data_IF_141649705484
#
_entry.id   IF_141649705484
#
_cell.length_a   1.000
_cell.length_b   1.000
_cell.length_c   1.000
_cell.angle_alpha   90.00
_cell.angle_beta   90.00
_cell.angle_gamma   90.00
#
_symmetry.space_group_name_H-M   'P 1'
#
loop_
_entity.id
_entity.type
_entity.pdbx_description
1 polymer ?
#
# COMPACT_ATOMS: atom_id res chain seq x y z
N UNK A 1 5.01 -23.61 91.35
CA UNK A 1 5.69 -24.45 90.26
C UNK A 1 4.90 -24.93 89.22
N UNK A 2 3.72 -23.97 88.86
CA UNK A 2 3.05 -24.67 87.72
C UNK A 2 3.27 -24.01 86.81
N UNK A 3 4.06 -22.43 86.16
CA UNK A 3 3.53 -21.63 85.10
C UNK A 3 4.83 -21.75 84.50
N UNK A 4 5.79 -22.37 84.87
CA UNK A 4 6.97 -22.59 83.92
C UNK A 4 6.74 -23.27 82.89
N UNK A 5 5.84 -24.84 82.84
CA UNK A 5 5.58 -25.88 82.10
C UNK A 5 4.43 -25.51 80.48
N UNK A 6 4.14 -24.52 80.89
CA UNK A 6 3.24 -24.35 79.70
C UNK A 6 3.87 -23.61 78.25
N UNK A 7 4.76 -22.76 78.74
CA UNK A 7 5.54 -22.17 77.84
C UNK A 7 6.78 -22.51 77.05
N UNK A 8 7.37 -23.86 77.03
CA UNK A 8 8.60 -24.81 77.26
C UNK A 8 7.41 -25.62 76.02
N UNK A 9 5.86 -26.18 76.14
CA UNK A 9 5.10 -26.89 75.09
C UNK A 9 4.80 -26.28 74.26
N UNK A 10 4.28 -24.92 73.75
CA UNK A 10 4.18 -23.84 73.16
C UNK A 10 5.53 -23.57 71.86
N UNK A 11 6.36 -23.79 72.08
CA UNK A 11 7.65 -23.34 71.61
C UNK A 11 8.31 -24.55 71.06
N UNK A 12 8.02 -25.85 70.90
CA UNK A 12 8.26 -26.94 70.38
C UNK A 12 7.22 -27.36 69.34
N UNK A 13 6.17 -26.97 69.33
CA UNK A 13 4.85 -27.23 68.66
C UNK A 13 4.84 -26.65 66.63
N UNK A 14 6.21 -25.35 67.37
CA UNK A 14 6.17 -25.26 65.29
C UNK A 14 7.40 -25.87 65.13
N UNK A 15 6.68 -27.30 64.51
CA UNK A 15 7.07 -28.34 63.46
C UNK A 15 7.65 -27.85 62.34
N UNK A 16 8.87 -27.87 62.12
CA UNK A 16 9.52 -27.47 60.98
C UNK A 16 9.37 -28.74 59.92
N UNK A 17 7.90 -28.50 59.03
CA UNK A 17 7.61 -29.31 58.17
C UNK A 17 8.99 -30.04 57.37
N UNK A 18 9.31 -31.19 57.12
CA UNK A 18 10.70 -31.08 56.84
C UNK A 18 10.27 -32.37 54.74
N UNK A 19 10.65 -31.66 53.88
CA UNK A 19 10.60 -31.53 53.13
C UNK A 19 11.76 -32.23 51.84
N UNK A 20 11.94 -33.21 51.26
CA UNK A 20 12.90 -33.83 50.18
C UNK A 20 13.30 -33.55 49.65
N UNK A 21 14.52 -32.43 49.40
CA UNK A 21 15.05 -31.77 48.37
C UNK A 21 15.44 -32.00 46.92
N UNK A 22 14.62 -33.50 46.66
CA UNK A 22 14.46 -34.02 45.72
C UNK A 22 13.40 -33.71 44.86
N UNK A 23 12.40 -33.31 45.41
CA UNK A 23 11.24 -32.61 44.99
C UNK A 23 11.01 -30.71 45.10
N UNK A 24 12.19 -30.33 45.04
CA UNK A 24 12.32 -29.04 44.86
C UNK A 24 13.60 -28.61 44.24
N UNK A 25 12.99 -27.47 43.06
CA UNK A 25 13.81 -27.09 42.56
C UNK A 25 14.72 -25.46 42.88
N UNK A 26 15.85 -25.62 42.97
CA UNK A 26 16.42 -23.98 43.55
C UNK A 26 17.50 -24.02 42.50
N UNK A 27 17.41 -22.16 42.22
CA UNK A 27 17.63 -21.35 41.46
C UNK A 27 18.80 -20.56 41.97
N UNK A 28 19.55 -20.05 41.57
CA UNK A 28 20.53 -19.00 42.04
C UNK A 28 20.04 -17.65 41.72
N UNK A 29 19.99 -16.62 42.36
CA UNK A 29 19.75 -15.65 41.81
C UNK A 29 20.77 -15.04 41.25
N UNK A 30 20.92 -14.02 40.28
CA UNK A 30 22.10 -13.17 39.18
C UNK A 30 22.20 -12.32 38.87
N UNK A 31 22.75 -11.93 38.77
CA UNK A 31 23.10 -10.67 37.89
C UNK A 31 23.66 -10.28 36.55
N UNK A 32 22.76 -9.72 35.41
CA UNK A 32 22.55 -10.23 34.32
C UNK A 32 21.75 -9.37 33.27
N UNK A 33 21.73 -9.72 32.04
CA UNK A 33 21.16 -8.79 31.01
C UNK A 33 19.70 -10.18 31.06
N UNK A 34 18.58 -9.63 31.13
CA UNK A 34 17.19 -10.10 30.77
C UNK A 34 16.40 -9.31 29.59
N UNK A 35 16.49 -10.66 28.73
CA UNK A 35 15.64 -10.57 27.47
C UNK A 35 14.44 -10.63 27.27
N UNK A 36 13.30 -9.88 27.44
CA UNK A 36 11.71 -10.25 26.80
C UNK A 36 11.68 -10.54 25.48
N UNK A 37 11.44 -11.71 25.35
CA UNK A 37 10.81 -11.87 23.96
C UNK A 37 9.96 -13.08 24.09
N UNK A 38 8.99 -13.01 23.07
CA UNK A 38 8.07 -13.77 22.15
C UNK A 38 8.27 -14.84 21.41
N UNK A 39 7.69 -16.13 21.61
CA UNK A 39 7.56 -17.17 20.57
C UNK A 39 6.56 -17.21 20.08
N UNK A 40 6.79 -17.04 18.21
CA UNK A 40 4.93 -16.93 17.63
C UNK A 40 5.30 -18.32 16.91
N UNK A 41 4.73 -18.91 16.26
CA UNK A 41 4.72 -19.43 14.72
C UNK A 41 4.46 -18.88 14.11
N UNK A 42 5.03 -18.59 12.71
CA UNK A 42 5.00 -18.07 11.54
C UNK A 42 4.51 -18.88 10.40
N UNK A 43 4.27 -18.56 9.17
CA UNK A 43 4.32 -18.91 7.47
C UNK A 43 5.30 -17.91 6.91
N UNK A 44 6.19 -18.78 5.90
CA UNK A 44 6.55 -17.72 4.85
C UNK A 44 5.80 -17.49 3.82
N UNK A 45 6.01 -15.96 3.88
CA UNK A 45 4.93 -15.68 2.18
C UNK A 45 6.00 -14.79 1.70
N UNK A 46 5.74 -14.72 0.26
CA UNK A 46 6.66 -13.93 -0.34
C UNK A 46 6.09 -12.50 0.09
N UNK A 47 6.51 -11.42 -0.16
CA UNK A 47 6.77 -9.71 0.30
C UNK A 47 5.43 -9.69 -0.97
N UNK A 48 5.48 -10.02 -2.17
CA UNK A 48 4.97 -9.71 -3.24
C UNK A 48 4.77 -10.40 -3.81
N UNK A 49 2.80 -10.98 -3.60
CA UNK A 49 2.20 -12.07 -4.58
C UNK A 49 0.93 -11.75 -5.02
N UNK A 50 0.76 -11.10 -6.05
CA UNK A 50 -0.46 -10.61 -6.42
C UNK A 50 -1.12 -11.90 -7.21
N UNK A 51 -2.41 -11.59 -7.32
CA UNK A 51 -3.46 -12.27 -8.53
C UNK A 51 -3.67 -11.90 -9.52
N UNK A 52 -3.56 -11.82 -10.67
CA UNK A 52 -4.51 -11.43 -11.57
C UNK A 52 -5.61 -11.35 -11.86
N UNK A 53 -5.99 -10.94 -12.45
CA UNK A 53 -7.89 -10.81 -13.16
C UNK A 53 -8.10 -10.92 -14.12
N UNK A 54 -9.45 -11.20 -14.79
CA UNK A 54 -9.78 -10.92 -15.95
C UNK A 54 -10.31 -9.72 -16.24
N UNK A 55 -9.78 -8.91 -16.89
CA UNK A 55 -10.33 -7.66 -16.99
C UNK A 55 -11.99 -7.12 -17.86
N UNK A 56 -11.81 -8.36 -18.49
CA UNK A 56 -13.21 -8.61 -19.44
C UNK A 56 -14.00 -10.01 -19.33
N UNK A 57 -15.01 -10.24 -19.37
CA UNK A 57 -15.56 -11.39 -19.71
C UNK A 57 -15.08 -12.36 -21.18
N UNK A 58 -14.65 -13.25 -21.25
CA UNK A 58 -14.07 -14.12 -22.61
C UNK A 58 -13.49 -15.01 -22.40
N UNK A 59 -12.64 -16.44 -23.14
CA UNK A 59 -11.81 -17.27 -23.17
C UNK A 59 -10.58 -17.57 -23.02
N UNK A 60 -10.27 -17.98 -22.00
CA UNK A 60 -9.09 -18.02 -21.43
C UNK A 60 -7.85 -18.73 -22.00
N UNK A 61 -6.46 -18.43 -22.73
CA UNK A 61 -5.38 -19.24 -23.14
C UNK A 61 -4.30 -18.75 -22.33
N UNK A 62 -4.40 -19.35 -21.48
CA UNK A 62 -2.92 -19.80 -21.01
C UNK A 62 -1.50 -20.34 -21.38
N UNK A 63 -0.31 -19.17 -21.33
CA UNK A 63 0.83 -19.56 -21.72
C UNK A 63 1.91 -20.13 -21.31
N UNK A 64 1.39 -20.21 -19.91
CA UNK A 64 2.22 -20.54 -19.04
C UNK A 64 1.56 -21.67 -17.61
N UNK A 65 2.44 -22.73 -16.89
CA UNK A 65 1.84 -23.06 -15.86
C UNK A 65 2.08 -23.02 -14.46
N UNK A 66 1.61 -23.58 -13.48
CA UNK A 66 1.90 -23.53 -12.37
C UNK A 66 3.22 -24.04 -11.92
N UNK A 67 3.70 -22.87 -11.36
CA UNK A 67 5.56 -23.39 -11.30
C UNK A 67 6.89 -22.90 -12.11
N UNK A 68 6.26 -22.72 -13.04
CA UNK A 68 7.18 -21.78 -14.44
C UNK A 68 7.57 -20.47 -13.92
N UNK A 69 8.86 -20.12 -13.89
CA UNK A 69 9.60 -19.20 -14.03
C UNK A 69 9.36 -18.33 -14.92
N UNK A 70 9.56 -16.87 -14.47
CA UNK A 70 8.51 -15.99 -15.52
C UNK A 70 9.39 -14.56 -15.19
N UNK A 71 9.88 -13.58 -16.19
CA UNK A 71 10.33 -12.01 -16.52
C UNK A 71 9.21 -11.43 -16.40
N UNK A 72 9.16 -10.17 -15.97
CA UNK A 72 8.97 -9.23 -15.81
C UNK A 72 8.22 -8.39 -17.68
N UNK A 73 7.03 -8.55 -17.82
CA UNK A 73 6.05 -8.28 -19.35
C UNK A 73 6.34 -9.67 -19.78
N UNK A 74 6.35 -10.49 -19.48
CA UNK A 74 6.06 -12.21 -20.36
C UNK A 74 4.85 -12.38 -20.11
N UNK A 75 4.10 -12.49 -21.35
CA UNK A 75 2.72 -12.98 -21.34
C UNK A 75 2.60 -14.24 -20.78
N UNK A 76 1.60 -14.33 -19.62
CA UNK A 76 1.31 -15.30 -18.58
C UNK A 76 -0.33 -16.06 -19.29
N UNK A 77 -1.03 -15.17 -20.13
CA UNK A 77 -2.65 -15.57 -20.76
C UNK A 77 -2.70 -14.38 -21.18
N UNK A 78 -3.99 -15.03 -21.91
CA UNK A 78 -4.57 -14.01 -22.98
C UNK A 78 -5.75 -14.48 -22.63
N UNK A 79 -6.83 -13.16 -22.81
CA UNK A 79 -7.86 -13.62 -22.84
C UNK A 79 -8.87 -13.00 -24.04
N UNK A 80 -9.48 -13.86 -24.47
CA UNK A 80 -10.31 -13.80 -25.86
C UNK A 80 -11.53 -13.30 -25.51
N UNK A 81 -12.05 -11.81 -26.18
CA UNK A 81 -12.87 -10.59 -25.66
C UNK A 81 -13.57 -10.20 -27.05
N UNK A 82 -14.26 -11.05 -27.78
CA UNK A 82 -15.09 -10.68 -29.21
C UNK A 82 -15.90 -9.40 -28.63
N UNK A 83 -16.10 -9.03 -27.40
CA UNK A 83 -17.18 -8.09 -26.94
C UNK A 83 -16.11 -6.81 -27.00
N UNK A 84 -15.84 -6.48 -26.28
CA UNK A 84 -14.72 -5.28 -26.22
C UNK A 84 -13.83 -5.24 -27.71
N UNK A 85 -13.58 -5.86 -28.14
CA UNK A 85 -13.24 -5.93 -29.94
C UNK A 85 -13.72 -5.52 -30.75
N UNK A 86 -15.21 -6.08 -30.44
CA UNK A 86 -16.54 -5.53 -31.37
C UNK A 86 -16.56 -3.95 -30.73
N UNK A 87 -16.26 -3.58 -29.16
CA UNK A 87 -16.34 -2.37 -29.27
C UNK A 87 -15.08 -0.97 -29.69
N UNK A 88 -14.31 -1.52 -29.68
CA UNK A 88 -13.17 -0.83 -30.20
C UNK A 88 -13.51 -0.68 -31.64
N UNK A 89 -13.62 -1.62 -32.52
CA UNK A 89 -14.06 -1.65 -33.92
C UNK A 89 -15.48 -0.26 -33.54
N UNK A 90 -16.65 -0.44 -32.86
CA UNK A 90 -17.95 0.17 -33.35
C UNK A 90 -16.73 1.96 -32.81
N UNK A 91 -16.06 2.30 -31.80
CA UNK A 91 -16.16 3.31 -31.46
C UNK A 91 -14.45 3.92 -32.46
N UNK A 92 -13.60 3.04 -32.90
CA UNK A 92 -12.72 3.73 -33.95
C UNK A 92 -13.81 4.13 -35.23
N UNK A 93 -15.05 3.86 -35.75
CA UNK A 93 -15.65 4.12 -36.63
C UNK A 93 -16.36 5.32 -36.43
N UNK A 94 -16.78 5.51 -35.30
CA UNK A 94 -17.64 6.60 -34.62
C UNK A 94 -16.21 7.45 -34.95
N UNK A 95 -15.39 7.07 -34.22
CA UNK A 95 -13.86 8.46 -34.07
C UNK A 95 -13.77 9.06 -35.94
N UNK A 96 -13.33 7.94 -36.88
CA UNK A 96 -13.43 8.16 -38.28
C UNK A 96 -14.37 9.37 -38.90
N UNK A 97 -15.92 9.32 -38.50
CA UNK A 97 -16.82 10.01 -38.86
C UNK A 97 -16.27 11.53 -38.19
N UNK A 98 -16.16 11.64 -36.81
CA UNK A 98 -16.01 12.61 -36.37
C UNK A 98 -14.84 13.67 -37.22
N UNK A 99 -13.43 12.36 -37.43
CA UNK A 99 -12.76 13.63 -37.47
C UNK A 99 -12.69 13.69 -39.40
N UNK A 100 -13.89 13.16 -40.09
CA UNK A 100 -14.15 13.75 -41.30
C UNK A 100 -14.71 15.04 -41.05
N UNK A 101 -16.10 15.27 -40.21
CA UNK A 101 -16.88 16.08 -40.21
C UNK A 101 -16.14 17.49 -39.55
N UNK A 102 -15.05 17.03 -38.47
CA UNK A 102 -13.87 17.82 -38.37
C UNK A 102 -13.22 18.61 -39.53
N UNK A 103 -12.93 17.48 -40.33
CA UNK A 103 -11.81 18.09 -41.69
C UNK A 103 -12.55 18.63 -42.50
N UNK A 104 -13.98 18.59 -42.85
CA UNK A 104 -14.74 19.16 -43.54
C UNK A 104 -14.93 20.99 -43.11
N UNK A 105 -15.41 20.82 -41.96
CA UNK A 105 -15.58 22.20 -40.85
C UNK A 105 -14.17 22.84 -41.28
N UNK A 106 -13.34 22.28 -40.83
CA UNK A 106 -12.43 23.53 -41.48
C UNK A 106 -11.89 23.83 -42.50
N UNK A 107 -12.17 22.87 -44.00
CA UNK A 107 -12.26 23.47 -45.18
C UNK A 107 -13.28 24.52 -45.30
N UNK A 108 -14.63 23.76 -44.59
CA UNK A 108 -15.88 25.28 -44.27
C UNK A 108 -15.34 26.49 -44.14
N UNK A 109 -14.67 26.60 -43.02
CA UNK A 109 -14.07 27.76 -42.91
C UNK A 109 -12.83 28.14 -43.03
N UNK A 110 -12.27 28.39 -43.76
CA UNK A 110 -11.08 28.40 -44.38
C UNK A 110 -11.57 28.85 -46.12
N UNK A 111 -12.81 28.38 -46.69
CA UNK A 111 -13.43 28.99 -47.70
C UNK A 111 -14.14 30.16 -47.66
N UNK A 112 -14.76 30.37 -46.05
CA UNK A 112 -15.37 31.26 -45.72
C UNK A 112 -14.72 32.28 -45.64
N UNK A 113 -13.72 31.70 -44.71
CA UNK A 113 -12.21 33.62 -45.28
C UNK A 113 -11.93 33.87 -45.97
N UNK A 114 -12.12 33.20 -46.92
CA UNK A 114 -11.35 33.34 -48.59
C UNK A 114 -12.10 34.31 -49.35
N UNK A 115 -13.55 33.40 -49.03
CA UNK A 115 -14.98 34.56 -49.31
C UNK A 115 -14.74 35.68 -49.04
N UNK A 116 -14.74 35.67 -47.35
CA UNK A 116 -14.91 36.85 -46.99
C UNK A 116 -13.89 38.04 -47.07
N UNK A 117 -12.85 37.96 -47.75
CA UNK A 117 -11.59 38.43 -47.54
C UNK A 117 -11.83 39.46 -49.20
N UNK A 118 -12.23 38.31 -50.16
CA UNK A 118 -12.53 38.50 -51.66
C UNK A 118 -13.67 39.96 -51.64
N UNK A 119 -14.78 39.72 -50.75
CA UNK A 119 -15.42 40.94 -50.80
C UNK A 119 -15.02 42.66 -49.81
N UNK A 120 -14.37 42.09 -49.12
CA UNK A 120 -13.47 42.60 -48.80
C UNK A 120 -12.84 43.98 -49.19
N UNK A 121 -11.66 43.16 -50.41
CA UNK A 121 -10.95 43.41 -51.07
C UNK A 121 -11.72 44.66 -52.43
N UNK A 122 -13.00 43.56 -52.99
CA UNK A 122 -13.64 44.39 -53.63
C UNK A 122 -14.22 46.42 -53.21
N UNK A 123 -14.64 45.81 -51.78
CA UNK A 123 -14.76 47.36 -51.42
C UNK A 123 -13.92 48.02 -51.33
N UNK A 124 -12.53 48.09 -50.56
CA UNK A 124 -11.51 48.42 -50.63
C UNK A 124 -11.31 48.99 -52.06
N UNK A 125 -11.11 48.44 -52.79
CA UNK A 125 -11.00 49.07 -54.74
C UNK A 125 -11.94 49.87 -54.86
N UNK A 126 -13.29 49.89 -54.81
CA UNK A 126 -14.68 50.57 -54.35
C UNK A 126 -14.15 52.05 -54.31
N UNK A 127 -13.65 51.50 -53.13
CA UNK A 127 -13.37 53.04 -51.61
C UNK A 127 -12.12 54.40 -52.95
N UNK A 128 -11.46 53.02 -53.16
CA UNK A 128 -9.90 53.46 -53.59
C UNK A 128 -10.53 54.40 -54.88
N UNK A 129 -11.67 53.85 -55.27
CA UNK A 129 -11.85 54.64 -57.03
C UNK A 129 -12.67 55.81 -56.49
N UNK A 130 -13.67 55.53 -55.79
CA UNK A 130 -14.14 57.18 -55.33
C UNK A 130 -13.56 57.97 -54.57
N UNK A 131 -12.60 57.85 -54.25
CA UNK A 131 -11.12 58.69 -53.20
C UNK A 131 -10.53 59.33 -54.35
N UNK A 132 -10.16 58.69 -55.60
CA UNK A 132 -9.72 59.42 -57.18
C UNK A 132 -10.71 60.29 -57.31
N UNK A 133 -11.54 60.13 -57.09
CA UNK A 133 -12.78 60.83 -58.43
C UNK A 133 -13.03 61.98 -57.56
N UNK A 134 -13.67 62.42 -56.18
CA UNK A 134 -13.28 63.13 -55.37
C UNK A 134 -12.40 64.16 -55.38
N UNK A 135 -11.01 63.66 -55.32
CA UNK A 135 -9.92 64.41 -55.26
C UNK A 135 -9.75 65.20 -56.66
N UNK A 136 -10.05 64.40 -57.84
CA UNK A 136 -10.38 65.01 -59.64
C UNK A 136 -11.22 66.20 -59.27
N UNK A 137 -12.63 65.94 -58.73
CA UNK A 137 -13.80 66.61 -58.66
C UNK A 137 -13.18 67.84 -57.48
N UNK A 138 -12.57 67.95 -56.75
CA UNK A 138 -11.99 68.54 -55.67
C UNK A 138 -10.99 69.53 -57.05
N UNK A 139 -10.16 69.01 -57.04
CA UNK A 139 -9.49 69.93 -58.09
C UNK A 139 -9.65 70.48 -59.10
N UNK A 140 -11.43 70.56 -60.01
CA UNK A 140 -12.03 71.06 -60.91
C UNK A 140 -12.19 71.63 -60.07
N UNK A 141 -13.33 71.83 -59.38
CA UNK A 141 -13.70 72.57 -58.65
C UNK A 141 -13.04 73.98 -58.18
N UNK A 142 -12.20 73.94 -57.30
CA UNK A 142 -11.13 74.94 -57.25
C UNK A 142 -10.21 75.51 -58.30
N UNK A 143 -10.61 75.22 -59.43
CA UNK A 143 -10.12 75.80 -60.54
C UNK A 143 -11.41 76.49 -61.80
N UNK A 144 -12.46 76.29 -60.97
CA UNK A 144 -13.40 76.86 -61.26
C UNK A 144 -14.30 76.28 -62.58
N UNK A 145 -14.06 74.70 -62.99
CA UNK A 145 -14.40 74.09 -64.09
C UNK A 145 -15.85 73.01 -63.41
N UNK A 146 -16.01 72.97 -62.61
CA UNK A 146 -17.09 71.77 -61.95
C UNK A 146 -18.03 72.70 -60.73
N UNK A 147 -19.04 71.75 -60.91
CA UNK A 147 -20.83 72.58 -60.28
C UNK A 147 -20.15 71.88 -58.57
N UNK A 148 -20.56 72.60 -57.81
CA UNK A 148 -20.41 72.72 -56.77
C UNK A 148 -21.66 71.25 -56.73
N UNK A 149 -22.52 70.80 -57.00
CA UNK A 149 -23.36 69.90 -56.97
C UNK A 149 -23.08 68.49 -57.41
N UNK A 150 -21.72 68.52 -58.25
CA UNK A 150 -21.13 67.49 -58.70
C UNK A 150 -19.64 66.80 -57.88
N UNK A 151 -19.33 68.37 -57.13
CA UNK A 151 -18.06 67.91 -55.86
C UNK A 151 -19.12 67.07 -54.74
N UNK A 152 -20.14 67.12 -54.11
CA UNK A 152 -21.12 67.29 -53.49
C UNK A 152 -21.44 65.61 -53.69
N UNK A 153 -22.17 65.22 -54.72
CA UNK A 153 -22.35 63.96 -55.50
C UNK A 153 -20.79 63.04 -54.83
N UNK A 154 -19.76 63.26 -55.47
CA UNK A 154 -18.43 62.86 -55.47
C UNK A 154 -17.97 62.74 -54.03
N UNK A 155 -18.53 63.47 -53.11
CA UNK A 155 -18.22 63.41 -51.52
C UNK A 155 -19.46 62.39 -50.74
N UNK A 156 -20.57 62.26 -51.52
CA UNK A 156 -21.56 61.55 -50.77
C UNK A 156 -21.12 60.20 -51.63
N UNK A 157 -20.80 59.83 -52.52
CA UNK A 157 -19.98 58.43 -53.21
C UNK A 157 -19.38 58.07 -52.46
N UNK A 158 -17.90 58.93 -52.55
CA UNK A 158 -16.85 58.18 -50.92
C UNK A 158 -17.39 58.20 -49.46
N UNK A 159 -18.50 58.81 -49.19
CA UNK A 159 -19.10 58.37 -47.95
C UNK A 159 -19.89 57.22 -48.04
N UNK A 160 -20.33 56.79 -48.92
CA UNK A 160 -21.65 55.40 -49.23
C UNK A 160 -20.04 54.35 -49.23
N UNK A 161 -18.98 54.60 -49.83
CA UNK A 161 -18.44 53.64 -50.66
C UNK A 161 -17.32 53.00 -48.80
N UNK A 162 -17.51 54.02 -48.24
CA UNK A 162 -16.46 53.65 -46.99
C UNK A 162 -17.64 53.31 -45.98
N UNK A 163 -18.75 53.51 -45.76
CA UNK A 163 -19.37 52.81 -45.21
C UNK A 163 -19.53 51.42 -45.82
N UNK A 164 -19.73 51.34 -47.27
CA UNK A 164 -20.26 49.45 -47.48
C UNK A 164 -18.65 48.70 -47.41
N UNK A 165 -17.53 49.54 -47.20
CA UNK A 165 -16.12 48.74 -46.84
C UNK A 165 -16.40 48.38 -45.12
N UNK A 166 -16.69 49.47 -44.40
CA UNK A 166 -16.62 49.04 -43.16
C UNK A 166 -17.62 47.94 -42.45
N UNK A 167 -19.41 47.75 -43.65
CA UNK A 167 -19.99 46.58 -43.67
C UNK A 167 -19.13 45.19 -43.86
N UNK A 168 -18.43 45.70 -45.23
CA UNK A 168 -18.12 44.22 -45.77
C UNK A 168 -16.66 43.79 -44.79
N UNK A 169 -15.80 44.76 -44.07
CA UNK A 169 -15.33 44.06 -42.85
C UNK A 169 -15.75 43.51 -41.80
N UNK A 170 -16.87 44.00 -41.06
CA UNK A 170 -17.64 43.24 -40.09
C UNK A 170 -18.07 42.30 -39.95
N UNK A 171 -18.87 41.75 -41.71
CA UNK A 171 -19.28 40.64 -42.04
C UNK A 171 -18.27 39.61 -42.37
N UNK A 172 -17.25 40.49 -42.93
CA UNK A 172 -16.46 39.18 -43.26
C UNK A 172 -15.38 38.63 -41.86
N UNK A 173 -15.31 39.01 -40.55
CA UNK A 173 -15.21 39.19 -39.24
C UNK A 173 -16.35 38.20 -38.46
N UNK A 174 -17.52 38.71 -38.85
CA UNK A 174 -18.51 37.44 -38.39
C UNK A 174 -18.55 36.10 -39.24
N UNK A 175 -18.25 36.34 -40.05
CA UNK A 175 -18.45 34.88 -41.29
C UNK A 175 -17.50 33.61 -40.74
N UNK A 176 -16.04 34.72 -40.94
CA UNK A 176 -14.79 34.10 -40.33
C UNK A 176 -15.15 33.40 -38.97
N UNK A 177 -15.05 33.99 -38.15
CA UNK A 177 -15.01 34.07 -36.46
C UNK A 177 -16.41 32.99 -36.14
N UNK A 178 -17.84 32.98 -37.02
CA UNK A 178 -18.74 31.67 -36.96
C UNK A 178 -18.28 30.65 -37.20
N UNK A 179 -17.74 30.29 -38.57
CA UNK A 179 -16.94 29.21 -39.23
C UNK A 179 -15.76 28.49 -38.27
N UNK A 180 -14.97 29.55 -37.70
CA UNK A 180 -13.62 28.82 -36.99
C UNK A 180 -14.90 28.52 -35.73
N UNK A 181 -15.68 28.86 -35.12
CA UNK A 181 -16.15 28.28 -34.01
C UNK A 181 -17.39 26.78 -34.24
N UNK A 182 -17.46 26.90 -35.56
CA UNK A 182 -18.20 25.31 -35.60
C UNK A 182 -16.63 24.71 -35.75
N UNK A 183 -15.50 24.50 -36.56
CA UNK A 183 -14.66 24.12 -36.89
C UNK A 183 -13.95 23.67 -35.49
N UNK A 184 -13.63 24.49 -34.65
CA UNK A 184 -13.16 24.14 -33.31
C UNK A 184 -14.37 23.28 -32.46
N UNK A 185 -15.61 23.17 -32.47
CA UNK A 185 -16.72 22.26 -31.86
C UNK A 185 -16.69 21.22 -32.55
N UNK A 186 -16.50 21.01 -33.96
CA UNK A 186 -16.03 19.46 -34.40
C UNK A 186 -14.66 18.81 -34.49
N UNK A 187 -13.70 19.93 -33.88
CA UNK A 187 -12.42 19.61 -33.66
C UNK A 187 -12.76 18.45 -31.99
N UNK A 188 -12.95 19.45 -31.07
CA UNK A 188 -13.11 19.39 -29.90
C UNK A 188 -14.59 17.71 -29.80
N UNK A 189 -15.21 17.55 -30.06
CA UNK A 189 -16.02 16.24 -30.59
C UNK A 189 -15.09 15.06 -31.24
N UNK A 190 -14.26 15.10 -32.11
CA UNK A 190 -13.50 14.30 -32.52
C UNK A 190 -12.37 14.09 -31.55
N UNK A 191 -11.49 14.74 -30.75
CA UNK A 191 -10.34 14.52 -29.75
C UNK A 191 -11.27 14.09 -28.65
N UNK A 192 -12.23 14.61 -28.11
CA UNK A 192 -13.05 13.53 -27.04
C UNK A 192 -13.58 12.30 -27.62
N UNK A 193 -14.04 11.78 -28.61
CA UNK A 193 -14.32 10.56 -29.19
C UNK A 193 -12.54 9.98 -29.27
N UNK A 194 -11.35 10.49 -29.54
CA UNK A 194 -10.03 9.49 -29.64
C UNK A 194 -9.41 9.15 -27.77
N UNK A 195 -10.16 9.94 -27.09
CA UNK A 195 -9.91 9.31 -25.75
C UNK A 195 -10.72 8.67 -24.99
N UNK A 196 -12.08 7.85 -25.90
CA UNK A 196 -12.79 7.37 -25.62
C UNK A 196 -12.31 6.23 -26.00
N UNK A 197 -11.74 6.29 -27.75
CA UNK A 197 -11.46 5.16 -28.22
C UNK A 197 -9.78 4.41 -27.60
N UNK A 198 -9.09 5.37 -27.02
CA UNK A 198 -7.96 5.20 -25.88
C UNK A 198 -8.62 4.95 -24.88
N UNK A 199 -9.45 4.63 -24.47
CA UNK A 199 -9.39 3.94 -23.39
C UNK A 199 -10.04 2.37 -23.61
N UNK A 200 -10.89 2.33 -24.71
CA UNK A 200 -11.25 1.04 -25.24
C UNK A 200 -10.31 0.40 -25.43
N UNK A 201 -9.30 0.86 -26.33
CA UNK A 201 -7.83 -0.38 -26.47
C UNK A 201 -6.97 -0.15 -24.86
N UNK A 202 -6.72 0.50 -24.46
CA UNK A 202 -6.09 0.15 -23.21
C UNK A 202 -7.20 -1.04 -22.78
N UNK A 203 -8.05 -1.21 -22.90
CA UNK A 203 -9.06 -2.40 -22.11
C UNK A 203 -8.69 -3.66 -23.03
N UNK A 204 -8.64 -3.56 -24.43
CA UNK A 204 -8.24 -4.90 -24.94
C UNK A 204 -6.70 -4.95 -25.04
N UNK A 205 -5.86 -3.90 -24.87
CA UNK A 205 -4.69 -4.76 -24.20
C UNK A 205 -4.50 -5.30 -22.89
N UNK A 206 -5.27 -4.62 -22.13
CA UNK A 206 -5.04 -5.66 -20.68
C UNK A 206 -5.61 -6.87 -20.87
N UNK A 207 -5.75 -7.28 -22.44
CA UNK A 207 -6.49 -8.85 -21.93
C UNK A 207 -5.69 -9.80 -21.98
N UNK A 208 -4.48 -9.21 -22.06
CA UNK A 208 -3.40 -9.96 -22.18
C UNK A 208 -2.48 -9.46 -21.19
N UNK A 209 -2.53 -10.81 -19.81
CA UNK A 209 -1.48 -10.57 -18.70
C UNK A 209 -0.06 -10.69 -18.54
N UNK A 210 0.45 -9.58 -18.52
CA UNK A 210 1.76 -9.40 -18.28
C UNK A 210 2.29 -10.15 -16.94
N UNK A 211 3.22 -10.23 -16.65
CA UNK A 211 4.04 -10.19 -15.27
C UNK A 211 4.62 -9.10 -15.21
N UNK A 212 3.85 -8.55 -13.81
CA UNK A 212 4.17 -7.68 -13.15
C UNK A 212 6.12 -7.73 -12.87
N UNK A 213 6.90 -8.54 -12.45
CA UNK A 213 7.93 -8.35 -12.36
C UNK A 213 8.35 -9.96 -12.36
N UNK A 214 9.77 -10.06 -11.89
CA UNK A 214 10.68 -11.46 -12.34
C UNK A 214 10.16 -12.51 -11.16
N UNK A 215 9.81 -13.91 -11.76
CA UNK A 215 8.88 -14.22 -10.58
C UNK A 215 8.62 -15.71 -10.66
N UNK A 216 7.66 -16.12 -10.37
CA UNK A 216 7.44 -17.88 -10.19
C UNK A 216 5.76 -17.62 -10.20
N UNK A 217 5.11 -18.67 -11.16
CA UNK A 217 3.66 -18.98 -11.52
C UNK A 217 3.29 -19.75 -10.33
N UNK A 218 2.61 -18.99 -9.09
CA UNK A 218 2.03 -19.72 -8.21
C UNK A 218 0.68 -20.93 -8.38
N UNK A 219 -0.04 -20.31 -7.93
CA UNK A 219 -1.67 -20.69 -7.98
C UNK A 219 -2.25 -20.26 -9.20
N UNK A 220 -2.28 -21.50 -10.35
CA UNK A 220 -3.45 -20.94 -11.57
C UNK A 220 -5.05 -21.33 -11.19
N UNK A 221 -5.66 -20.60 -10.99
CA UNK A 221 -7.10 -20.94 -11.05
C UNK A 221 -7.90 -20.76 -11.93
N UNK A 222 -7.61 -20.29 -13.52
CA UNK A 222 -8.66 -20.56 -14.23
C UNK A 222 -8.01 -22.06 -15.38
N UNK A 223 -8.68 -22.49 -15.85
CA UNK A 223 -8.59 -23.55 -16.50
C UNK A 223 -8.60 -23.07 -18.02
N UNK A 224 -7.56 -24.04 -18.86
CA UNK A 224 -7.32 -23.73 -20.10
C UNK A 224 -8.51 -23.68 -20.98
N UNK A 225 -8.63 -22.85 -22.39
CA UNK A 225 -9.89 -22.61 -22.97
C UNK A 225 -11.62 -22.50 -22.20
N UNK A 226 -11.55 -22.77 -21.00
CA UNK A 226 -12.60 -21.70 -20.54
C UNK A 226 -13.25 -20.64 -20.68
N UNK A 227 -14.74 -20.33 -20.61
CA UNK A 227 -14.95 -18.82 -20.32
C UNK A 227 -15.24 -18.47 -19.13
N UNK A 228 -14.41 -17.28 -18.88
CA UNK A 228 -13.91 -16.49 -17.72
C UNK A 228 -14.86 -15.42 -17.68
N UNK A 229 -15.59 -14.73 -16.37
CA UNK A 229 -16.28 -13.71 -16.17
C UNK A 229 -15.23 -12.33 -15.73
N UNK A 230 -15.42 -11.03 -15.74
CA UNK A 230 -14.58 -9.92 -15.58
C UNK A 230 -15.03 -10.17 -14.43
N UNK A 231 -13.55 -9.46 -13.83
CA UNK A 231 -12.97 -9.67 -12.27
C UNK A 231 -12.60 -11.28 -11.87
N UNK A 232 -12.62 -12.03 -12.98
CA UNK A 232 -12.43 -13.93 -12.39
C UNK A 232 -11.06 -13.63 -11.91
N UNK A 233 -10.36 -14.77 -10.38
CA UNK A 233 -8.92 -14.57 -10.68
C UNK A 233 -8.43 -16.22 -11.74
N UNK A 234 -7.06 -15.44 -12.49
CA UNK A 234 -6.56 -16.40 -13.49
C UNK A 234 -5.54 -16.69 -13.03
N UNK A 235 -4.43 -16.20 -12.22
CA UNK A 235 -3.26 -16.83 -11.75
C UNK A 235 -2.73 -15.96 -10.87
N UNK A 236 -1.39 -16.49 -9.66
CA UNK A 236 -1.17 -15.41 -9.22
C UNK A 236 0.47 -16.01 -9.74
N UNK A 237 1.95 -14.18 -9.69
CA UNK A 237 2.89 -14.48 -9.58
C UNK A 237 3.20 -13.94 -8.33
N UNK A 238 4.38 -14.82 -8.06
CA UNK A 238 5.54 -14.98 -6.54
C UNK A 238 6.38 -14.68 -7.40
N UNK A 239 6.76 -13.42 -6.13
CA UNK A 239 8.36 -13.01 -5.91
C UNK A 239 9.33 -13.86 -4.94
N UNK A 240 10.09 -14.66 -5.34
CA UNK A 240 10.80 -15.48 -4.93
C UNK A 240 12.17 -14.41 -4.51
N UNK A 241 12.31 -13.71 -4.75
CA UNK A 241 13.58 -12.30 -4.52
C UNK A 241 13.34 -12.11 -2.92
N UNK A 242 11.92 -12.12 -2.59
CA UNK A 242 11.87 -11.76 -0.93
C UNK A 242 11.10 -12.37 -0.09
N UNK A 243 11.03 -12.72 0.33
CA UNK A 243 10.30 -13.66 1.20
C UNK A 243 10.11 -12.65 3.02
N UNK A 244 9.09 -12.44 3.70
CA UNK A 244 8.69 -12.72 4.68
C UNK A 244 7.92 -13.65 5.73
N UNK A 245 8.45 -13.32 7.19
CA UNK A 245 7.82 -14.48 8.07
C UNK A 245 6.42 -13.77 8.21
N UNK A 246 5.23 -14.25 8.11
CA UNK A 246 3.77 -14.00 8.67
C UNK A 246 3.48 -14.35 10.42
N UNK A 247 3.63 -14.26 11.38
CA UNK A 247 3.18 -14.44 12.30
C UNK A 247 2.11 -13.78 13.14
N UNK A 248 1.34 -15.09 13.94
CA UNK A 248 0.61 -14.36 14.84
C UNK A 248 0.47 -14.46 16.32
N UNK A 249 0.34 -13.19 16.70
CA UNK A 249 0.67 -12.62 17.95
C UNK A 249 -0.62 -12.28 19.02
N UNK A 250 -1.03 -13.22 20.55
CA UNK A 250 -2.00 -12.36 21.03
C UNK A 250 -1.82 -10.78 21.72
N UNK A 251 -3.23 -10.53 21.24
CA UNK A 251 -3.18 -9.08 21.86
C UNK A 251 -2.91 -8.49 23.03
N UNK A 252 -2.29 -9.11 23.78
CA UNK A 252 -1.73 -9.02 24.80
C UNK A 252 -0.52 -8.91 25.26
N UNK A 253 0.45 -9.17 23.95
CA UNK A 253 1.85 -8.98 23.76
C UNK A 253 1.54 -8.02 22.31
N UNK A 254 0.82 -7.56 21.33
CA UNK A 254 0.47 -6.80 20.36
C UNK A 254 1.03 -5.48 20.56
N UNK A 255 0.25 -4.78 22.03
CA UNK A 255 0.95 -3.52 21.94
C UNK A 255 2.34 -3.05 22.40
N UNK A 256 3.18 -4.34 22.72
CA UNK A 256 4.54 -3.65 22.79
C UNK A 256 5.20 -4.20 21.59
N UNK A 257 4.50 -4.38 20.59
CA UNK A 257 5.22 -4.54 19.31
C UNK A 257 5.42 -3.86 18.39
N UNK A 258 6.34 -3.44 18.02
CA UNK A 258 6.68 -2.48 16.99
C UNK A 258 7.89 -2.37 15.29
N UNK A 259 7.25 -1.43 14.82
CA UNK A 259 8.15 -1.85 13.72
C UNK A 259 9.92 -1.55 13.51
N UNK A 260 10.97 -2.36 13.67
CA UNK A 260 12.45 -2.56 13.50
C UNK A 260 12.66 -3.51 14.80
N UNK A 261 11.87 -4.19 15.42
CA UNK A 261 12.41 -4.94 16.36
C UNK A 261 13.08 -6.02 15.73
N UNK A 262 13.88 -6.34 16.80
CA UNK A 262 14.98 -7.15 16.23
C UNK A 262 14.51 -8.61 16.49
N UNK A 263 13.94 -9.82 15.56
CA UNK A 263 13.84 -11.06 15.28
C UNK A 263 14.71 -12.01 14.96
N UNK A 264 14.36 -13.25 15.40
CA UNK A 264 15.17 -14.55 15.45
C UNK A 264 14.10 -15.17 14.58
N UNK A 265 14.75 -16.23 13.36
CA UNK A 265 13.36 -16.98 12.51
C UNK A 265 14.49 -18.54 12.69
N UNK A 266 13.16 -18.99 12.78
CA UNK A 266 14.05 -20.59 12.86
C UNK A 266 13.13 -21.48 11.96
N UNK A 267 13.73 -22.23 11.03
CA UNK A 267 13.16 -23.39 10.74
C UNK A 267 13.46 -24.40 10.86
N UNK A 268 12.59 -25.32 11.21
CA UNK A 268 12.58 -26.47 11.99
C UNK A 268 13.96 -26.84 12.68
N UNK A 269 14.89 -27.57 13.34
CA UNK A 269 15.91 -27.24 13.93
C UNK A 269 17.56 -26.45 13.82
N UNK A 270 17.37 -26.02 12.36
CA UNK A 270 18.17 -24.90 11.89
C UNK A 270 19.02 -24.12 13.06
N UNK A 271 19.75 -23.13 12.19
CA UNK A 271 20.06 -22.04 12.85
C UNK A 271 19.35 -20.95 12.83
N UNK A 272 19.28 -20.25 14.12
CA UNK A 272 18.48 -18.87 13.71
C UNK A 272 18.77 -17.96 12.43
N UNK A 273 17.69 -17.36 11.59
CA UNK A 273 18.21 -16.65 10.88
C UNK A 273 17.81 -15.39 11.54
N UNK A 274 18.72 -13.66 11.30
CA UNK A 274 18.25 -12.78 11.87
C UNK A 274 17.05 -12.05 11.21
N UNK A 275 16.31 -11.33 11.96
CA UNK A 275 14.97 -10.97 11.06
C UNK A 275 14.78 -9.31 12.06
N UNK A 276 14.07 -8.55 11.28
CA UNK A 276 13.45 -7.44 12.08
C UNK A 276 11.66 -7.13 11.42
N UNK A 277 11.05 -6.89 12.43
CA UNK A 277 9.84 -6.73 12.32
C UNK A 277 9.40 -5.75 11.14
N UNK A 278 8.68 -6.00 10.20
CA UNK A 278 8.53 -4.98 9.02
C UNK A 278 7.12 -4.34 8.92
N UNK A 279 5.69 -5.22 9.44
CA UNK A 279 4.50 -4.89 10.12
C UNK A 279 3.85 -4.99 11.08
N UNK A 280 3.03 -4.39 11.66
CA UNK A 280 2.32 -5.19 12.96
C UNK A 280 0.98 -4.62 12.29
N UNK A 281 0.00 -5.26 12.00
CA UNK A 281 -1.66 -5.07 11.67
C UNK A 281 -1.72 -4.29 12.82
N UNK A 282 -2.77 -2.97 12.44
CA UNK A 282 -4.08 -2.90 13.62
C UNK A 282 -5.06 -3.21 13.95
N UNK A 283 -5.34 -4.44 13.15
CA UNK A 283 -6.66 -4.99 13.11
C UNK A 283 -6.73 -6.76 14.32
N UNK A 284 -7.50 -6.43 15.20
CA UNK A 284 -7.18 -8.00 15.82
C UNK A 284 -8.22 -9.23 15.68
N UNK A 285 -8.16 -10.25 15.10
CA UNK A 285 -8.94 -10.44 14.56
C UNK A 285 -8.58 -12.23 15.33
N UNK A 286 -9.63 -12.69 16.22
CA UNK A 286 -10.21 -13.87 16.61
C UNK A 286 -8.78 -13.47 18.19
N UNK A 287 -8.86 -12.48 18.64
CA UNK A 287 -7.58 -12.51 20.18
C UNK A 287 -6.08 -12.40 19.36
N UNK A 288 -5.81 -12.56 18.40
CA UNK A 288 -4.62 -12.55 17.91
C UNK A 288 -4.13 -11.29 16.45
N UNK A 289 -3.11 -10.39 16.96
CA UNK A 289 -2.94 -9.61 15.92
C UNK A 289 -1.71 -9.97 14.72
N UNK A 290 -1.87 -9.86 13.27
CA UNK A 290 -1.33 -10.23 12.59
C UNK A 290 0.33 -9.42 12.14
N UNK A 291 1.59 -10.39 12.56
CA UNK A 291 2.69 -9.32 12.06
C UNK A 291 3.41 -10.08 11.41
N UNK A 292 4.57 -8.95 10.67
CA UNK A 292 5.58 -9.78 9.70
C UNK A 292 6.93 -9.09 9.69
N UNK A 293 7.69 -10.38 9.79
CA UNK A 293 8.98 -9.96 10.18
C UNK A 293 9.61 -10.09 8.32
N UNK A 294 10.68 -9.47 8.38
CA UNK A 294 11.78 -9.22 7.42
C UNK A 294 12.93 -10.37 7.61
N UNK A 295 13.76 -10.70 6.71
CA UNK A 295 14.74 -11.36 6.74
C UNK A 295 15.80 -9.95 6.31
N UNK A 296 17.06 -9.55 7.56
CA UNK A 296 17.72 -8.65 7.26
C UNK A 296 19.15 -9.09 6.91
N UNK A 297 19.43 -10.36 7.07
CA UNK A 297 20.26 -10.85 5.97
C UNK A 297 19.89 -11.33 5.01
N UNK A 298 21.18 -12.48 4.69
CA UNK A 298 20.84 -13.58 3.45
C UNK A 298 19.52 -14.32 4.10
N UNK A 299 18.02 -14.41 2.75
CA UNK A 299 17.51 -15.43 3.09
C UNK A 299 17.78 -16.85 3.38
N UNK A 300 17.48 -18.03 4.11
CA UNK A 300 17.92 -19.26 3.61
C UNK A 300 17.09 -20.25 2.55
N UNK A 301 18.37 -20.60 1.74
CA UNK A 301 18.00 -20.83 0.64
C UNK A 301 16.86 -22.20 0.79
N UNK A 302 16.18 -22.23 -0.69
CA UNK A 302 14.85 -22.86 -0.74
C UNK A 302 13.93 -22.86 0.30
N UNK A 303 13.45 -21.93 0.47
CA UNK A 303 12.30 -21.27 1.34
C UNK A 303 11.25 -21.29 0.23
N UNK A 304 9.93 -22.04 0.24
CA UNK A 304 8.70 -22.53 0.29
C UNK A 304 7.64 -21.47 0.66
N UNK A 305 6.73 -21.08 -0.20
CA UNK A 305 5.76 -20.38 0.11
C UNK A 305 4.74 -21.25 1.45
N UNK A 306 4.19 -20.65 2.50
CA UNK A 306 3.28 -21.00 3.28
C UNK A 306 4.30 -22.10 4.08
N UNK A 307 5.61 -22.37 3.93
CA UNK A 307 6.30 -22.92 4.84
C UNK A 307 6.83 -22.76 6.15
N UNK A 308 6.32 -23.47 7.55
CA UNK A 308 6.29 -23.23 8.86
C UNK A 308 7.81 -22.43 9.16
N UNK A 309 7.99 -22.00 9.76
CA UNK A 309 9.08 -20.92 10.72
C UNK A 309 8.69 -20.48 11.72
N UNK A 310 9.27 -21.03 12.94
CA UNK A 310 9.21 -20.21 14.38
C UNK A 310 9.88 -18.88 14.15
N UNK A 311 9.05 -17.86 15.06
CA UNK A 311 9.79 -16.62 15.27
C UNK A 311 9.88 -15.98 16.90
N UNK A 312 11.33 -15.43 17.02
CA UNK A 312 11.31 -15.35 18.14
C UNK A 312 11.47 -13.71 18.44
N UNK A 313 10.54 -12.93 18.77
CA UNK A 313 11.06 -11.43 18.65
C UNK A 313 11.26 -10.68 19.79
N UNK A 314 12.46 -10.39 19.98
CA UNK A 314 13.09 -9.09 21.08
C UNK A 314 11.97 -7.59 21.40
N UNK A 315 11.59 -7.96 22.42
CA UNK A 315 10.63 -7.12 23.07
C UNK A 315 11.32 -6.04 23.98
N UNK A 316 12.25 -6.37 24.67
CA UNK A 316 12.97 -5.80 25.85
C UNK A 316 14.23 -6.16 25.76
N UNK A 317 15.52 -5.53 26.48
CA UNK A 317 16.28 -5.80 27.12
C UNK A 317 16.66 -5.15 28.10
N UNK A 318 16.59 -5.52 29.31
CA UNK A 318 16.98 -4.98 30.77
C UNK A 318 18.39 -5.27 31.28
N UNK A 319 19.34 -4.61 30.97
CA UNK A 319 20.56 -4.73 31.28
C UNK A 319 20.99 -4.85 32.59
N UNK A 320 21.97 -5.52 32.93
CA UNK A 320 22.66 -5.47 34.24
C UNK A 320 21.55 -5.43 35.72
N UNK A 321 20.50 -6.28 35.41
CA UNK A 321 19.40 -6.55 36.52
C UNK A 321 19.71 -7.46 37.07
N UNK A 322 19.32 -8.04 38.16
CA UNK A 322 18.86 -8.89 38.99
C UNK A 322 17.70 -9.97 38.72
N UNK A 323 17.94 -11.18 38.31
CA UNK A 323 17.07 -12.02 38.14
C UNK A 323 17.67 -13.90 38.31
N UNK A 324 16.15 -14.56 38.39
CA UNK A 324 16.12 -15.96 39.05
C UNK A 324 15.67 -16.59 37.74
N UNK A 325 15.57 -17.88 37.55
CA UNK A 325 15.11 -18.59 36.64
C UNK A 325 13.04 -18.90 37.09
N UNK A 326 12.81 -18.59 36.37
CA UNK A 326 11.38 -18.64 36.15
C UNK A 326 10.74 -19.75 36.42
N UNK A 327 9.51 -19.75 37.62
CA UNK A 327 8.93 -21.23 37.78
C UNK A 327 7.47 -20.84 38.68
N UNK A 328 7.28 -21.96 38.75
CA UNK A 328 5.48 -21.54 39.36
C UNK A 328 5.96 -20.61 40.92
N UNK A 329 6.70 -20.22 41.52
CA UNK A 329 6.60 -19.57 42.59
C UNK A 329 6.38 -18.05 42.37
N UNK A 330 6.34 -17.71 41.07
CA UNK A 330 5.97 -16.12 40.48
C UNK A 330 4.36 -16.29 40.20
N UNK A 331 3.87 -17.38 39.90
CA UNK A 331 2.14 -17.52 39.62
C UNK A 331 1.70 -17.81 40.94
N UNK A 332 2.44 -18.70 42.10
CA UNK A 332 1.61 -18.90 43.01
C UNK A 332 1.44 -17.90 44.28
N UNK A 333 2.64 -17.10 44.01
CA UNK A 333 2.86 -16.15 45.55
C UNK A 333 2.02 -14.66 44.31
N UNK A 334 1.89 -14.73 43.25
CA UNK A 334 1.36 -13.87 42.21
C UNK A 334 2.70 -12.48 42.60
N UNK A 335 3.76 -13.24 42.89
CA UNK A 335 5.11 -12.15 42.82
C UNK A 335 5.57 -11.68 44.33
N UNK A 336 4.99 -11.44 45.28
CA UNK A 336 4.55 -11.39 46.51
C UNK A 336 5.63 -11.57 47.25
N UNK A 337 6.05 -13.13 47.60
CA UNK A 337 7.18 -13.61 48.27
C UNK A 337 7.83 -15.06 47.41
N UNK A 338 8.86 -15.61 48.27
CA UNK A 338 9.76 -16.55 47.52
C UNK A 338 10.26 -17.28 48.65
N UNK A 339 10.59 -18.59 48.54
CA UNK A 339 11.39 -19.05 49.45
C UNK A 339 12.98 -19.12 49.34
N UNK A 340 13.65 -18.40 50.32
CA UNK A 340 15.02 -18.38 49.84
C UNK A 340 15.79 -19.26 50.86
N UNK A 341 16.92 -20.01 50.65
CA UNK A 341 17.73 -21.49 51.27
C UNK A 341 18.24 -20.44 52.53
N UNK A 342 18.13 -20.54 53.28
CA UNK A 342 19.30 -20.34 54.41
C UNK A 342 20.02 -21.60 55.21
N UNK A 343 21.21 -22.18 54.52
CA UNK A 343 21.57 -23.67 54.95
C UNK A 343 20.62 -24.55 54.32
N UNK A 344 20.00 -25.79 55.03
CA UNK A 344 19.16 -26.88 54.67
C UNK A 344 17.63 -26.26 54.92
N UNK A 345 17.61 -24.70 55.59
CA UNK A 345 15.67 -23.91 55.60
C UNK A 345 15.35 -23.40 54.83
N UNK A 346 14.36 -23.75 54.04
CA UNK A 346 14.05 -22.56 53.24
C UNK A 346 13.15 -21.73 53.83
N UNK A 347 13.32 -20.31 53.76
CA UNK A 347 12.52 -19.12 54.63
C UNK A 347 11.70 -17.89 54.00
N UNK A 348 10.54 -18.03 54.30
CA UNK A 348 9.62 -17.19 53.47
C UNK A 348 10.12 -15.70 53.51
N UNK A 349 10.30 -15.46 52.18
CA UNK A 349 10.93 -13.46 52.31
C UNK A 349 9.91 -12.40 51.01
N UNK A 350 9.56 -11.64 51.91
CA UNK A 350 8.83 -10.83 50.70
C UNK A 350 9.82 -10.60 49.56
N UNK A 351 9.03 -10.09 48.25
CA UNK A 351 9.56 -10.32 46.87
C UNK A 351 8.84 -9.21 46.03
N UNK A 352 9.40 -8.70 45.45
CA UNK A 352 9.13 -7.34 44.56
C UNK A 352 9.56 -8.34 43.17
N UNK A 353 9.00 -9.03 42.58
CA UNK A 353 9.19 -8.99 41.04
C UNK A 353 8.59 -8.23 39.95
N UNK A 354 9.56 -8.02 38.66
CA UNK A 354 9.44 -7.19 37.74
C UNK A 354 9.50 -7.78 36.68
N UNK A 355 9.56 -7.73 35.64
CA UNK A 355 9.51 -7.85 33.90
C UNK A 355 10.08 -9.70 34.01
N UNK A 356 8.51 -10.12 33.49
CA UNK A 356 9.44 -11.93 33.18
C UNK A 356 9.76 -12.35 31.97
N UNK A 357 10.59 -13.02 31.25
CA UNK A 357 10.55 -13.98 30.28
C UNK A 357 10.11 -15.30 30.33
N UNK A 358 11.06 -15.82 29.08
CA UNK A 358 10.48 -16.98 28.79
C UNK A 358 11.26 -18.11 30.29
N UNK A 359 12.25 -18.05 30.31
CA UNK A 359 13.12 -18.36 31.30
C UNK A 359 13.65 -18.04 32.48
N UNK A 360 13.60 -16.28 32.46
CA UNK A 360 13.89 -16.13 34.09
C UNK A 360 12.99 -14.64 34.55
N UNK A 361 13.04 -14.77 35.58
CA UNK A 361 12.43 -13.04 36.21
C UNK A 361 13.32 -12.30 36.89
N UNK A 362 12.52 -11.11 36.69
CA UNK A 362 13.25 -9.96 36.94
C UNK A 362 13.18 -9.89 38.81
N UNK A 363 14.08 -9.30 39.78
CA UNK A 363 14.18 -9.10 41.03
C UNK A 363 14.19 -7.77 41.16
N UNK A 364 13.18 -7.02 41.21
CA UNK A 364 12.66 -5.46 42.00
C UNK A 364 13.87 -5.55 43.31
N UNK A 365 13.06 -6.15 44.39
CA UNK A 365 13.56 -6.06 45.94
C UNK A 365 13.57 -7.19 46.52
N UNK A 366 14.11 -7.68 47.52
CA UNK A 366 14.18 -8.36 48.65
C UNK A 366 14.79 -9.96 48.25
N UNK A 367 16.09 -9.82 47.36
CA UNK A 367 16.58 -10.50 47.05
C UNK A 367 18.41 -10.22 47.05
N UNK A 368 19.03 -10.99 46.94
CA UNK A 368 20.52 -10.24 46.48
C UNK A 368 20.68 -11.13 45.87
N UNK A 369 22.23 -10.84 45.00
CA UNK A 369 22.69 -11.98 44.65
C UNK A 369 23.85 -12.53 45.02
N UNK A 370 23.63 -14.09 44.70
CA UNK A 370 23.98 -15.23 45.53
C UNK A 370 22.86 -16.37 46.04
N UNK A 371 21.95 -15.52 46.29
CA UNK A 371 20.50 -15.89 47.44
C UNK A 371 19.89 -17.41 46.25
N UNK A 372 19.71 -18.09 47.18
CA UNK A 372 18.89 -19.69 46.47
C UNK A 372 17.47 -19.36 46.78
N UNK A 373 17.21 -19.93 45.69
CA UNK A 373 15.63 -19.72 45.62
C UNK A 373 14.86 -20.71 44.87
N UNK A 374 13.63 -21.29 45.48
CA UNK A 374 13.03 -22.13 45.66
C UNK A 374 12.26 -21.91 45.12
N UNK A 375 12.23 -22.39 43.44
CA UNK A 375 11.77 -21.76 42.09
C UNK A 375 10.32 -23.11 41.70
N UNK A 376 10.51 -23.95 42.07
CA UNK A 376 9.41 -25.26 42.10
C UNK A 376 9.53 -26.28 43.08
N UNK A 377 8.07 -26.72 43.35
CA UNK A 377 7.99 -27.43 44.59
C UNK A 377 7.71 -26.71 45.89
N UNK A 378 7.61 -25.34 45.99
CA UNK A 378 6.77 -24.71 47.50
C UNK A 378 5.69 -25.02 47.06
N UNK A 379 5.14 -25.20 46.76
CA UNK A 379 3.33 -25.37 47.06
C UNK A 379 3.06 -26.21 47.91
N UNK A 380 4.02 -27.07 48.52
CA UNK A 380 4.26 -28.07 49.60
C UNK A 380 3.89 -27.51 50.58
N UNK A 381 5.12 -26.75 51.12
CA UNK A 381 5.13 -25.69 52.23
C UNK A 381 3.87 -24.90 52.32
N UNK A 382 2.87 -24.75 52.27
CA UNK A 382 1.92 -24.56 52.65
C UNK A 382 2.34 -23.12 52.96
N UNK A 383 1.41 -22.24 53.94
CA UNK A 383 1.73 -20.98 54.67
C UNK A 383 2.88 -21.23 55.81
N UNK A 384 3.72 -21.87 55.91
CA UNK A 384 4.89 -21.97 56.66
C UNK A 384 5.86 -21.56 56.31
N UNK A 385 6.56 -20.30 57.72
CA UNK A 385 6.87 -19.38 57.50
C UNK A 385 8.59 -19.65 57.02
N UNK A 386 8.71 -21.16 57.89
CA UNK A 386 10.26 -21.78 57.98
C UNK A 386 10.18 -23.27 57.29
N UNK A 387 10.63 -24.02 56.50
CA UNK A 387 10.91 -25.36 56.23
C UNK A 387 11.87 -25.81 55.92
N UNK A 388 12.31 -27.22 56.15
CA UNK A 388 13.45 -27.57 56.41
C UNK A 388 13.34 -28.61 55.13
N UNK A 389 14.35 -28.42 54.33
CA UNK A 389 14.52 -29.27 53.19
C UNK A 389 16.07 -29.99 53.23
N UNK A 390 16.10 -31.82 53.00
CA UNK A 390 16.71 -32.82 53.10
C UNK A 390 16.87 -33.23 51.70
#
# INVERSE_FOLDING_TARGET
MLAGIGWAVTAWSAGSRSFDASRVRIATVSQGDLVRDIAADGRVIAANSPVLYAISAGTVTLSVVAGDVVKQGQELARIDSPELRSKLAQEQATLAGLEAESSRAALDATLARANASKLTDQAKVDRQAAARDLERYQRGYDGGAVPQVELAKAQDTLKKTDIDLQHAQRDAALKSQGADLDARNKRLLADRQRAVVAEVQRQVDALTLLSPFDGQVGQVQAVQHTQVAANAPILGVVDLSKFEVEIKVPESFARDLAIGMPAQLTSGSGEPFPGAMSAVSPEVVNGEVTARIRFTDKQPPGLRQSQRMSARVVMDTRRNVLKVERGPFVEQSGGSYAYVMDGNTAVRRPVRIGVSSLGDVQVLSGLQVGDRVVVSGADNFGDTPRVTVH
#
